data_IF_550647627883
#
_entry.id   IF_550647627883
#
_cell.length_a   1.000
_cell.length_b   1.000
_cell.length_c   1.000
_cell.angle_alpha   90.00
_cell.angle_beta   90.00
_cell.angle_gamma   90.00
#
_symmetry.space_group_name_H-M   'P 1'
#
loop_
_entity.id
_entity.type
_entity.pdbx_description
1 polymer ?
#
# COMPACT_ATOMS: atom_id res chain seq x y z
N UNK A 1 13.74 2.65 -15.85
CA UNK A 1 12.26 1.61 -14.95
C UNK A 1 11.56 0.45 -15.99
N UNK A 2 11.85 -0.27 -14.51
CA UNK A 2 11.23 -1.48 -15.27
C UNK A 2 9.67 -1.23 -14.40
N UNK A 3 8.14 -1.13 -15.18
CA UNK A 3 7.11 -0.68 -15.15
C UNK A 3 7.05 -2.15 -14.78
N UNK A 4 5.77 -2.33 -13.55
CA UNK A 4 5.56 -3.31 -12.56
C UNK A 4 4.55 -4.15 -13.75
N UNK A 5 5.20 -5.41 -14.42
CA UNK A 5 4.49 -6.40 -15.60
C UNK A 5 2.67 -6.42 -14.92
N UNK A 6 1.98 -5.71 -15.58
CA UNK A 6 0.79 -5.59 -15.20
C UNK A 6 0.40 -7.44 -15.17
N UNK A 7 0.51 -8.13 -16.17
CA UNK A 7 0.12 -9.21 -16.43
C UNK A 7 0.58 -10.56 -15.35
N UNK A 8 1.72 -10.33 -14.58
CA UNK A 8 2.47 -10.51 -13.47
C UNK A 8 1.77 -10.64 -12.33
N UNK A 9 1.14 -9.66 -12.32
CA UNK A 9 0.74 -8.74 -10.81
C UNK A 9 -0.91 -9.44 -10.80
N UNK A 10 -1.48 -9.57 -11.72
CA UNK A 10 -3.15 -9.68 -12.05
C UNK A 10 -2.44 -11.65 -11.74
N UNK A 11 -1.56 -12.47 -12.40
CA UNK A 11 -1.95 -13.72 -12.26
C UNK A 11 -1.48 -13.83 -10.47
N UNK A 12 -1.34 -12.96 -9.91
CA UNK A 12 -0.67 -13.16 -8.08
C UNK A 12 -2.42 -12.43 -7.40
N UNK A 13 -3.15 -12.16 -8.55
CA UNK A 13 -4.02 -11.14 -7.70
C UNK A 13 -4.25 -10.04 -7.10
N UNK A 14 -3.40 -9.18 -7.90
CA UNK A 14 -2.74 -7.86 -7.51
C UNK A 14 -3.12 -6.69 -8.73
N UNK A 15 -3.88 -5.73 -8.37
CA UNK A 15 -3.48 -4.64 -9.50
C UNK A 15 -2.37 -4.03 -9.69
N UNK A 16 -1.82 -3.35 -10.29
CA UNK A 16 -0.47 -2.46 -10.44
C UNK A 16 -1.00 -1.17 -10.23
N UNK A 17 -0.61 -0.50 -9.83
CA UNK A 17 -0.66 1.21 -9.04
C UNK A 17 0.15 1.73 -9.13
N UNK A 18 -0.08 2.90 -9.85
CA UNK A 18 0.87 3.89 -10.12
C UNK A 18 0.85 5.00 -9.22
N UNK A 19 1.27 5.09 -7.59
CA UNK A 19 1.51 6.16 -6.76
C UNK A 19 2.35 7.20 -6.62
N UNK A 20 1.94 8.25 -6.85
CA UNK A 20 3.13 9.36 -6.15
C UNK A 20 3.86 8.98 -5.23
N UNK A 21 4.88 9.59 -4.22
CA UNK A 21 5.13 9.53 -2.95
C UNK A 21 4.36 10.27 -1.86
N UNK A 22 3.71 11.10 -2.34
CA UNK A 22 3.02 11.52 -1.72
C UNK A 22 1.89 11.11 -1.07
N UNK A 23 1.12 10.73 -2.12
CA UNK A 23 0.18 9.68 -1.91
C UNK A 23 0.12 8.67 -1.32
N UNK A 24 1.33 7.84 -1.29
CA UNK A 24 2.11 6.74 -0.62
C UNK A 24 2.08 7.31 0.94
N UNK A 25 3.17 8.34 1.53
CA UNK A 25 2.93 8.92 3.07
C UNK A 25 1.68 9.51 3.07
N UNK A 26 0.33 10.08 2.39
CA UNK A 26 -0.74 9.85 3.04
C UNK A 26 -1.24 8.46 3.43
N UNK A 27 -1.14 7.70 2.21
CA UNK A 27 -1.79 5.93 2.74
C UNK A 27 -1.14 5.52 3.95
N UNK A 28 0.23 5.34 4.25
CA UNK A 28 1.13 4.94 5.26
C UNK A 28 0.62 5.22 6.36
N UNK A 29 0.48 6.69 6.98
CA UNK A 29 -0.22 7.14 7.99
C UNK A 29 -1.57 7.08 7.90
N UNK A 30 -2.13 6.86 6.93
CA UNK A 30 -3.98 7.34 6.93
C UNK A 30 -4.87 5.92 7.96
N UNK A 31 -5.27 6.47 8.61
CA UNK A 31 -6.55 6.11 9.21
C UNK A 31 -7.95 5.30 8.71
N UNK A 32 -7.68 4.50 7.78
CA UNK A 32 -8.39 4.08 6.23
C UNK A 32 -9.82 2.69 7.03
N UNK A 33 -9.47 3.13 8.25
CA UNK A 33 -10.49 2.08 9.32
C UNK A 33 -11.29 2.72 9.99
N UNK A 34 -12.66 2.52 10.11
CA UNK A 34 -13.21 2.84 11.32
C UNK A 34 -12.43 2.19 12.62
N UNK A 35 -13.56 3.28 13.57
CA UNK A 35 -12.87 2.47 14.94
C UNK A 35 -13.27 1.36 15.39
N UNK A 36 -15.04 1.07 14.96
CA UNK A 36 -15.26 0.09 15.31
C UNK A 36 -15.31 -1.53 14.19
N UNK A 37 -13.96 -0.90 13.77
CA UNK A 37 -14.18 -2.53 12.40
C UNK A 37 -13.59 -3.35 12.97
N UNK A 38 -14.11 -4.62 12.25
CA UNK A 38 -13.82 -5.92 12.86
C UNK A 38 -12.69 -6.18 12.64
N UNK A 39 -11.86 -7.09 13.76
CA UNK A 39 -10.57 -7.57 13.63
C UNK A 39 -10.05 -7.99 12.53
N UNK A 40 -10.64 -8.39 11.25
CA UNK A 40 -10.39 -8.80 9.89
C UNK A 40 -10.05 -7.59 8.98
N UNK A 41 -11.05 -6.17 9.13
CA UNK A 41 -10.91 -5.00 8.82
C UNK A 41 -9.75 -4.19 9.25
N UNK A 42 -9.45 -4.26 10.29
CA UNK A 42 -8.38 -3.43 10.78
C UNK A 42 -7.05 -4.43 10.46
N UNK A 43 -6.74 -6.00 10.35
CA UNK A 43 -5.80 -6.11 9.64
C UNK A 43 -5.60 -5.45 8.58
N UNK A 44 -6.54 -5.98 7.50
CA UNK A 44 -6.42 -5.22 5.94
C UNK A 44 -6.07 -4.30 5.95
N UNK A 45 -6.68 -2.86 6.80
CA UNK A 45 -6.13 -1.67 6.68
C UNK A 45 -4.29 -1.88 7.42
N UNK A 46 -4.34 -2.51 8.49
CA UNK A 46 -2.69 -2.57 8.79
C UNK A 46 -2.04 -3.27 7.47
N UNK A 47 -2.51 -4.02 6.60
CA UNK A 47 -1.47 -4.46 5.69
C UNK A 47 -1.53 -3.19 4.39
N UNK A 48 -2.39 -2.62 4.02
CA UNK A 48 -2.21 -1.57 3.40
C UNK A 48 -1.35 -0.22 3.32
N UNK A 49 -1.57 0.34 4.65
CA UNK A 49 -0.45 1.07 5.69
C UNK A 49 1.10 0.51 5.62
N UNK A 50 1.25 -1.06 6.12
CA UNK A 50 2.79 -1.35 5.98
C UNK A 50 3.33 -1.69 4.41
N UNK A 51 2.42 -1.87 3.37
CA UNK A 51 2.69 -1.50 2.30
C UNK A 51 3.09 -0.71 1.49
N UNK A 52 2.23 0.57 1.95
CA UNK A 52 2.57 2.01 1.26
C UNK A 52 3.93 2.15 2.29
N UNK A 53 3.99 2.07 3.37
CA UNK A 53 5.32 2.50 4.72
C UNK A 53 6.49 1.62 3.94
N UNK A 54 6.54 0.43 3.24
CA UNK A 54 7.52 -0.38 2.53
C UNK A 54 7.82 -0.25 1.06
N UNK A 55 6.66 0.76 0.69
CA UNK A 55 7.50 1.25 -0.99
C UNK A 55 7.86 2.66 -0.65
N UNK A 56 7.91 3.61 0.22
CA UNK A 56 8.68 4.48 0.68
C UNK A 56 9.54 4.43 1.21
N UNK A 57 10.42 3.28 1.79
CA UNK A 57 11.39 2.70 2.39
C UNK A 57 12.06 2.16 0.96
N UNK A 58 11.76 1.47 0.17
CA UNK A 58 11.89 1.18 -1.21
C UNK A 58 12.69 2.18 -2.11
N UNK A 59 12.00 3.61 -2.39
CA UNK A 59 11.87 4.44 -2.92
C UNK A 59 12.84 5.20 -2.19
N UNK A 60 14.37 4.81 -0.79
CA UNK A 60 14.71 5.36 -0.48
C UNK A 60 14.51 6.67 0.15
N UNK A 61 13.21 6.72 0.30
CA UNK A 61 12.36 7.62 1.44
C UNK A 61 12.41 6.87 2.66
N UNK A 62 12.98 7.31 3.87
CA UNK A 62 12.75 7.20 5.37
C UNK A 62 11.31 8.16 5.64
N UNK A 63 10.52 7.35 6.99
CA UNK A 63 9.68 7.67 7.21
C UNK A 63 9.24 8.79 7.95
#
# INVERSE_FOLDING_TARGET
MSETDPSAEAAKGRAPLWLDPEDLRWLSRHRCCPVDASKEEKDRCGRVRFRAGAALHKDGQSH
#
